data_IF_199394191841
#
_entry.id   IF_199394191841
#
_cell.length_a   1.000
_cell.length_b   1.000
_cell.length_c   1.000
_cell.angle_alpha   90.00
_cell.angle_beta   90.00
_cell.angle_gamma   90.00
#
_symmetry.space_group_name_H-M   'P 1'
#
loop_
_entity.id
_entity.type
_entity.pdbx_description
1 polymer ?
#
# COMPACT_ATOMS: atom_id res chain seq x y z
N UNK A 1 -23.87 -4.60 14.70
CA UNK A 1 -22.96 -4.06 16.03
C UNK A 1 -21.55 -3.86 15.31
N UNK A 2 -22.03 -2.46 14.78
CA UNK A 2 -21.18 -1.94 14.19
C UNK A 2 -19.88 -1.24 15.27
N UNK A 3 -18.93 -2.07 15.07
CA UNK A 3 -17.40 -1.98 16.10
C UNK A 3 -16.74 -0.67 15.31
N UNK A 4 -17.36 0.71 16.08
CA UNK A 4 -16.67 1.84 15.54
C UNK A 4 -15.32 1.95 16.48
N UNK A 5 -14.14 1.48 14.94
CA UNK A 5 -12.70 1.49 16.00
C UNK A 5 -11.95 2.44 16.09
N UNK A 6 -12.49 2.69 17.35
CA UNK A 6 -11.99 4.24 17.92
C UNK A 6 -10.46 4.22 17.88
N UNK A 7 -9.89 4.42 17.10
CA UNK A 7 -8.12 4.46 17.35
C UNK A 7 -7.58 5.75 18.51
N UNK A 8 -7.06 4.71 19.13
CA UNK A 8 -6.49 5.61 21.03
C UNK A 8 -6.17 6.93 20.54
N UNK A 9 -6.10 7.89 21.40
CA UNK A 9 -5.74 9.08 21.32
C UNK A 9 -4.28 9.37 21.20
N UNK A 10 -3.47 8.58 21.50
CA UNK A 10 -2.07 8.06 21.15
C UNK A 10 -1.54 8.20 19.99
N UNK A 11 -2.72 6.57 19.41
CA UNK A 11 -2.47 6.62 18.19
C UNK A 11 -2.53 7.69 17.05
N UNK A 12 -3.88 8.79 17.30
CA UNK A 12 -4.47 9.64 16.55
C UNK A 12 -2.80 10.39 16.33
N UNK A 13 -2.26 11.12 17.73
CA UNK A 13 -1.31 11.80 17.73
C UNK A 13 -0.20 11.76 17.00
N UNK A 14 0.48 10.14 16.78
CA UNK A 14 1.10 9.79 16.28
C UNK A 14 0.44 10.21 14.27
N UNK A 15 -0.22 9.65 13.78
CA UNK A 15 -1.01 10.07 12.45
C UNK A 15 -1.22 11.75 12.11
N UNK A 16 -1.36 12.47 13.13
CA UNK A 16 -1.61 14.08 13.71
C UNK A 16 0.17 14.42 13.14
N UNK A 17 0.74 13.85 13.96
CA UNK A 17 2.30 14.52 13.87
C UNK A 17 3.20 14.28 12.40
N UNK A 18 2.70 13.00 11.96
CA UNK A 18 3.22 12.42 10.69
C UNK A 18 2.45 13.73 9.50
N UNK A 19 1.45 14.01 9.66
CA UNK A 19 0.55 14.76 8.83
C UNK A 19 1.13 15.96 9.16
N UNK A 20 1.45 16.58 9.90
CA UNK A 20 1.94 18.02 10.13
C UNK A 20 3.62 17.55 9.60
N UNK A 21 4.28 16.97 9.49
CA UNK A 21 5.86 17.27 9.64
C UNK A 21 6.62 16.10 8.37
N UNK A 22 5.32 15.58 8.02
CA UNK A 22 5.61 14.11 6.88
C UNK A 22 6.40 13.15 7.05
N UNK A 23 6.95 12.67 6.36
CA UNK A 23 7.78 11.20 6.68
C UNK A 23 8.87 11.27 8.24
N UNK A 24 8.84 10.63 9.33
CA UNK A 24 9.79 10.81 9.98
C UNK A 24 10.53 9.82 10.85
N UNK A 25 11.87 9.42 11.08
CA UNK A 25 12.41 8.97 11.70
C UNK A 25 11.49 8.83 12.68
N UNK A 26 12.09 7.68 14.20
CA UNK A 26 11.51 6.86 15.04
C UNK A 26 12.21 7.77 16.22
N UNK A 27 13.45 8.31 16.05
CA UNK A 27 13.88 9.11 16.84
C UNK A 27 13.58 10.56 17.00
N UNK A 28 12.75 10.87 16.13
CA UNK A 28 12.10 11.97 16.03
C UNK A 28 10.75 12.01 16.66
N UNK A 29 9.97 10.74 16.38
CA UNK A 29 8.82 10.64 16.35
C UNK A 29 8.86 10.11 18.39
N UNK A 30 9.94 9.48 18.70
CA UNK A 30 10.08 9.38 20.34
C UNK A 30 10.37 10.76 20.80
N UNK A 31 11.16 11.79 20.27
CA UNK A 31 11.19 13.36 20.52
C UNK A 31 9.92 14.34 21.15
N UNK A 32 9.05 13.58 19.97
CA UNK A 32 7.61 14.42 19.82
C UNK A 32 6.64 13.90 20.81
N UNK A 33 6.36 12.52 20.89
CA UNK A 33 5.58 12.36 21.76
C UNK A 33 6.02 12.00 23.37
N UNK A 34 6.14 13.07 24.11
CA UNK A 34 6.26 13.59 25.79
C UNK A 34 5.17 12.19 26.38
N UNK A 35 6.32 11.77 27.13
CA UNK A 35 5.10 10.63 27.76
C UNK A 35 5.00 9.26 27.31
N UNK A 36 5.89 8.90 26.44
CA UNK A 36 5.31 7.44 25.80
C UNK A 36 6.85 6.76 25.61
N UNK A 37 7.06 5.54 26.43
CA UNK A 37 8.61 4.80 26.07
C UNK A 37 8.70 4.40 24.64
N UNK A 38 9.91 4.20 24.44
CA UNK A 38 10.17 3.86 23.07
C UNK A 38 9.35 2.41 22.56
N UNK A 39 9.62 1.75 23.46
CA UNK A 39 8.53 0.69 23.05
C UNK A 39 7.35 0.61 22.70
N UNK A 40 6.04 1.61 23.76
CA UNK A 40 4.78 1.49 23.24
C UNK A 40 4.73 2.20 21.62
N UNK A 41 5.58 2.63 21.41
CA UNK A 41 5.96 4.00 20.12
C UNK A 41 5.91 2.93 19.28
N UNK A 42 6.45 1.88 19.24
CA UNK A 42 6.93 0.68 18.08
C UNK A 42 5.88 -0.20 18.53
N UNK A 43 4.88 -0.53 19.70
CA UNK A 43 3.74 -1.43 19.42
C UNK A 43 2.79 -0.64 18.21
N UNK A 44 2.25 0.92 18.58
CA UNK A 44 1.55 1.80 18.15
C UNK A 44 1.68 1.81 16.43
N UNK A 45 3.02 2.31 16.83
CA UNK A 45 3.50 1.80 14.70
C UNK A 45 3.47 0.68 13.96
N UNK A 46 3.43 -0.01 15.17
CA UNK A 46 3.44 -2.05 14.07
C UNK A 46 1.35 -2.10 14.23
N UNK A 47 0.92 -1.76 15.27
CA UNK A 47 -0.37 -1.57 14.87
C UNK A 47 -1.02 -0.98 13.78
N UNK A 48 -0.84 0.57 13.40
CA UNK A 48 -1.31 1.54 13.07
C UNK A 48 -0.30 0.98 11.68
N UNK A 49 0.56 0.21 11.40
CA UNK A 49 0.78 -0.56 10.59
C UNK A 49 -0.14 -1.31 9.61
N UNK A 50 -0.22 -2.83 10.84
CA UNK A 50 -1.11 -3.61 10.10
C UNK A 50 -2.42 -3.11 10.21
N UNK A 51 -3.01 -1.86 10.39
CA UNK A 51 -4.21 -1.41 10.11
C UNK A 51 -4.28 -0.53 8.82
N UNK A 52 -3.01 -0.31 8.35
CA UNK A 52 -3.02 0.36 7.17
C UNK A 52 -2.83 1.77 7.04
N UNK A 53 -2.27 2.56 8.47
CA UNK A 53 -2.61 3.85 8.22
C UNK A 53 -1.36 4.14 8.16
N UNK A 54 -0.25 3.83 8.32
CA UNK A 54 1.31 3.87 8.57
C UNK A 54 1.72 2.95 7.57
N UNK A 55 2.95 3.56 7.14
CA UNK A 55 4.22 2.56 6.92
C UNK A 55 5.17 2.91 6.83
N UNK A 56 6.31 1.72 6.70
CA UNK A 56 7.65 1.67 7.22
C UNK A 56 8.79 1.92 5.71
N UNK A 57 9.01 2.84 5.36
CA UNK A 57 9.87 3.11 4.34
C UNK A 57 11.67 2.36 4.64
N UNK A 58 11.42 1.17 4.37
CA UNK A 58 13.08 0.58 4.25
C UNK A 58 14.72 1.31 3.71
N UNK A 59 13.89 1.99 2.98
CA UNK A 59 15.07 2.72 1.77
C UNK A 59 15.48 4.23 3.04
N UNK A 60 14.21 4.69 3.18
CA UNK A 60 14.71 6.12 3.90
C UNK A 60 14.82 5.73 5.59
N UNK A 61 14.21 4.60 6.11
CA UNK A 61 14.58 4.35 7.10
C UNK A 61 13.11 5.64 8.18
N UNK A 62 12.06 5.33 7.20
CA UNK A 62 11.09 6.69 7.67
C UNK A 62 9.67 5.75 8.07
N UNK A 63 8.97 6.40 9.02
CA UNK A 63 7.33 6.23 8.63
C UNK A 63 6.61 7.51 8.28
N UNK A 64 5.64 6.67 6.88
CA UNK A 64 4.90 8.00 6.24
C UNK A 64 3.39 7.28 6.49
N UNK A 65 2.54 8.37 6.35
CA UNK A 65 1.02 7.95 6.37
C UNK A 65 0.64 7.08 4.84
N UNK A 66 0.26 5.95 4.99
CA UNK A 66 -0.19 4.93 4.18
C UNK A 66 -0.72 5.65 2.78
N UNK A 67 -0.58 5.44 1.52
CA UNK A 67 -1.70 5.89 0.52
C UNK A 67 -2.65 5.22 0.93
N UNK A 68 -3.67 4.15 0.88
CA UNK A 68 -4.69 3.75 1.22
C UNK A 68 -5.35 4.43 2.49
N UNK A 69 -4.76 5.39 3.29
CA UNK A 69 -5.46 5.96 4.53
C UNK A 69 -5.48 7.30 4.18
N UNK A 70 -5.14 7.94 2.72
CA UNK A 70 -5.66 9.40 2.32
C UNK A 70 -6.89 9.79 2.67
N UNK A 71 -7.42 8.32 1.91
CA UNK A 71 -9.24 8.29 2.01
C UNK A 71 -9.75 8.66 3.23
N UNK A 72 -9.23 8.16 4.64
CA UNK A 72 -10.01 7.50 5.59
C UNK A 72 -9.77 9.29 6.62
N UNK A 73 -9.08 9.86 5.75
CA UNK A 73 -9.31 11.58 6.62
C UNK A 73 -10.52 12.27 6.10
N UNK A 74 -11.67 12.59 6.22
CA UNK A 74 -12.49 13.24 6.12
C UNK A 74 -12.22 14.60 6.03
N UNK A 75 -11.71 14.70 7.10
CA UNK A 75 -11.13 16.27 6.73
C UNK A 75 -9.81 17.16 6.29
N UNK A 76 -9.28 16.36 5.20
CA UNK A 76 -8.45 16.19 4.38
C UNK A 76 -8.81 16.57 2.76
N UNK A 77 -9.94 15.80 2.20
CA UNK A 77 -10.18 15.99 0.88
C UNK A 77 -10.75 17.71 0.26
N UNK A 78 -10.62 18.14 0.98
CA UNK A 78 -10.81 20.05 0.94
C UNK A 78 -9.80 20.70 0.95
N UNK A 79 -8.81 20.16 1.32
CA UNK A 79 -7.11 21.43 1.64
C UNK A 79 -6.33 20.54 0.65
N UNK A 80 -5.85 19.78 0.08
CA UNK A 80 -5.05 19.07 -1.02
C UNK A 80 -5.54 19.46 -1.65
N UNK A 81 -7.25 18.82 -2.50
CA UNK A 81 -7.54 18.83 -3.29
C UNK A 81 -7.41 20.96 -3.90
N UNK A 82 -7.61 21.50 -2.71
CA UNK A 82 -7.73 23.35 -3.45
C UNK A 82 -5.80 23.44 -3.75
N UNK A 83 -4.95 22.63 -3.09
CA UNK A 83 -3.47 22.84 -3.41
C UNK A 83 -3.18 22.79 -4.49
N UNK A 84 -3.40 21.16 -4.97
CA UNK A 84 -3.67 21.26 -6.15
C UNK A 84 -3.85 21.38 -7.28
N UNK A 85 -5.07 22.07 -7.27
CA UNK A 85 -6.04 22.17 -8.08
C UNK A 85 -5.11 24.08 -8.05
N UNK A 86 -5.00 24.82 -7.39
CA UNK A 86 -4.07 25.95 -6.99
C UNK A 86 -2.82 26.37 -7.92
N UNK A 87 -2.47 25.30 -7.74
CA UNK A 87 -0.43 25.20 -8.92
C UNK A 87 -0.89 24.25 -10.37
N UNK A 88 -1.90 23.92 -10.49
CA UNK A 88 -2.11 23.33 -11.56
C UNK A 88 -2.69 24.48 -11.94
N UNK A 89 -3.46 25.38 -11.82
CA UNK A 89 -4.58 26.49 -12.65
C UNK A 89 -3.87 27.76 -12.60
N UNK A 90 -2.81 27.61 -11.97
CA UNK A 90 -1.44 28.77 -12.09
C UNK A 90 -0.55 28.66 -13.53
N UNK A 91 -0.09 27.58 -13.63
CA UNK A 91 0.65 26.97 -15.17
C UNK A 91 -0.24 27.23 -16.12
N UNK A 92 -1.46 27.08 -16.92
CA UNK A 92 -2.22 26.75 -17.42
C UNK A 92 -2.69 28.20 -18.46
N UNK A 93 -1.80 29.54 -17.62
CA UNK A 93 -2.15 31.12 -17.94
C UNK A 93 -1.18 31.44 -18.99
N UNK A 94 -0.25 31.07 -18.99
CA UNK A 94 0.99 31.61 -19.67
C UNK A 94 1.85 30.33 -20.86
N UNK A 95 1.42 29.87 -22.37
CA UNK A 95 2.51 29.27 -22.85
C UNK A 95 1.69 28.76 -23.73
N UNK A 96 1.66 29.44 -24.77
CA UNK A 96 1.40 28.85 -26.58
C UNK A 96 1.73 27.15 -26.69
N UNK A 97 0.48 26.61 -26.91
CA UNK A 97 0.30 25.46 -27.01
C UNK A 97 1.05 25.13 -28.14
N UNK A 98 2.56 24.54 -28.20
CA UNK A 98 2.94 23.41 -29.10
C UNK A 98 2.11 21.75 -29.03
N UNK A 99 1.89 21.84 -30.08
CA UNK A 99 1.33 20.14 -30.09
C UNK A 99 1.77 19.34 -29.65
N UNK A 100 2.28 19.11 -28.05
CA UNK A 100 3.12 17.65 -27.59
C UNK A 100 2.76 16.50 -28.68
N UNK A 101 4.28 15.98 -29.02
CA UNK A 101 4.15 14.49 -29.82
C UNK A 101 3.49 13.49 -28.52
N UNK A 102 2.42 12.73 -28.75
CA UNK A 102 2.02 12.00 -27.87
C UNK A 102 2.66 10.36 -27.92
N UNK A 103 4.02 10.44 -27.19
CA UNK A 103 4.47 9.53 -27.33
C UNK A 103 3.85 7.99 -27.19
N UNK A 104 3.52 7.39 -27.69
CA UNK A 104 2.44 5.93 -27.60
C UNK A 104 3.34 5.44 -26.25
N UNK A 105 1.86 4.95 -25.24
CA UNK A 105 2.25 4.40 -24.16
C UNK A 105 3.11 3.14 -24.39
N UNK A 106 3.89 3.14 -23.72
CA UNK A 106 4.99 1.73 -23.61
C UNK A 106 4.09 0.49 -23.34
N UNK A 107 3.69 -0.30 -24.42
CA UNK A 107 3.40 -1.44 -24.51
C UNK A 107 4.52 -2.52 -23.74
N UNK A 108 4.20 -3.09 -22.86
CA UNK A 108 4.94 -4.48 -22.19
C UNK A 108 4.23 -6.13 -23.26
N UNK A 109 5.05 -6.61 -23.79
CA UNK A 109 4.14 -7.78 -24.20
C UNK A 109 4.27 -8.83 -22.54
N UNK A 110 3.65 -9.04 -22.29
CA UNK A 110 3.67 -10.05 -20.75
C UNK A 110 3.31 -11.16 -21.20
N UNK A 111 3.26 -11.42 -22.17
CA UNK A 111 2.86 -13.18 -22.78
C UNK A 111 3.60 -12.95 -24.63
N UNK A 112 4.63 -12.69 -24.63
CA UNK A 112 5.72 -12.76 -25.84
C UNK A 112 5.88 -14.17 -26.22
N UNK A 113 5.38 -15.49 -25.52
CA UNK A 113 5.59 -16.66 -25.52
C UNK A 113 4.17 -17.92 -24.92
N UNK A 114 3.70 -18.47 -26.04
CA UNK A 114 3.08 -19.61 -25.17
C UNK A 114 4.00 -20.34 -24.36
N UNK A 115 3.74 -20.74 -23.31
CA UNK A 115 4.44 -21.16 -22.43
C UNK A 115 4.43 -22.66 -22.77
N UNK A 116 4.77 -23.39 -23.50
CA UNK A 116 4.56 -24.87 -23.07
C UNK A 116 5.30 -25.51 -22.10
N UNK A 117 4.64 -25.94 -21.29
CA UNK A 117 4.98 -26.88 -20.57
C UNK A 117 5.96 -27.90 -20.64
N UNK A 118 7.18 -28.65 -20.00
CA UNK A 118 8.30 -29.53 -20.46
C UNK A 118 7.04 -30.91 -20.75
N UNK A 119 7.01 -31.74 -21.42
CA UNK A 119 6.30 -33.17 -21.53
C UNK A 119 7.27 -33.70 -20.05
N UNK A 120 6.43 -34.18 -19.04
CA UNK A 120 6.35 -34.66 -18.27
C UNK A 120 6.46 -36.13 -18.65
N UNK A 121 7.34 -37.33 -17.98
CA UNK A 121 7.78 -38.13 -18.28
C UNK A 121 7.62 -38.99 -17.08
N UNK A 122 5.88 -39.97 -16.64
CA UNK A 122 6.25 -40.49 -15.16
C UNK A 122 7.18 -41.11 -15.14
N UNK A 123 7.60 -41.44 -13.70
CA UNK A 123 8.89 -41.79 -12.49
C UNK A 123 8.44 -43.69 -13.19
N UNK A 124 6.86 -44.24 -13.09
CA UNK A 124 6.73 -45.14 -12.97
C UNK A 124 5.44 -45.53 -14.14
N UNK A 125 5.71 -47.09 -14.52
CA UNK A 125 4.83 -47.10 -15.72
C UNK A 125 2.92 -47.20 -15.10
N UNK A 126 2.01 -46.40 -15.50
CA UNK A 126 1.01 -46.16 -14.83
C UNK A 126 0.88 -45.08 -14.31
N UNK A 127 1.75 -44.46 -13.71
CA UNK A 127 1.39 -42.78 -12.77
C UNK A 127 0.43 -42.01 -13.32
N UNK A 128 0.35 -41.76 -14.34
CA UNK A 128 -0.76 -41.08 -15.14
C UNK A 128 -2.29 -41.67 -15.74
N UNK A 129 -2.47 -42.78 -15.28
CA UNK A 129 -3.42 -43.80 -14.85
C UNK A 129 -4.86 -43.48 -14.45
N UNK A 130 -5.25 -43.15 -13.93
CA UNK A 130 -6.26 -41.86 -13.12
C UNK A 130 -7.69 -42.83 -13.35
N UNK A 131 -7.74 -43.23 -14.86
CA UNK A 131 -8.67 -43.96 -15.19
C UNK A 131 -9.20 -45.33 -14.36
N UNK A 132 -7.83 -46.32 -13.87
CA UNK A 132 -7.97 -47.60 -13.48
C UNK A 132 -8.16 -47.45 -11.94
N UNK A 133 -7.86 -45.90 -11.19
CA UNK A 133 -8.05 -45.97 -9.68
C UNK A 133 -9.50 -46.14 -9.43
N UNK A 134 -10.30 -46.78 -8.40
CA UNK A 134 -11.40 -46.73 -8.45
C UNK A 134 -11.30 -45.62 -7.03
N UNK A 135 -12.37 -44.76 -7.12
CA UNK A 135 -12.65 -43.68 -6.22
C UNK A 135 -13.21 -44.48 -4.96
N UNK A 136 -12.77 -44.74 -3.90
CA UNK A 136 -13.20 -45.13 -2.71
C UNK A 136 -13.65 -44.02 -1.98
N UNK A 137 -15.25 -43.41 -2.36
CA UNK A 137 -16.09 -42.27 -1.66
C UNK A 137 -16.20 -43.10 -0.21
N UNK A 138 -15.81 -42.60 0.98
CA UNK A 138 -15.53 -42.59 2.06
C UNK A 138 -17.21 -41.87 2.86
N UNK A 139 -17.87 -42.52 2.75
CA UNK A 139 -19.66 -42.43 3.41
C UNK A 139 -19.06 -41.69 4.82
N UNK A 140 -19.24 -40.62 4.86
CA UNK A 140 -19.29 -40.45 6.77
C UNK A 140 -20.60 -40.62 7.18
#
# INVERSE_FOLDING_TARGET
MSRKSTMSAESKAIVDYLRKFGPTNRTELNSAMRGQTAGEITKRLNNLSIAGWVRFSSVYRVWEISPSAHGMFPSLDMATKRLAVKKARAAVKAGVAEPAELVPPRTFNFHGTTYVPPQITPARQGALDFGNIPSRGQRC
#
